data_IF_609488501748
#
_entry.id   IF_609488501748
#
_cell.length_a   1.000
_cell.length_b   1.000
_cell.length_c   1.000
_cell.angle_alpha   90.00
_cell.angle_beta   90.00
_cell.angle_gamma   90.00
#
_symmetry.space_group_name_H-M   'P 1'
#
loop_
_entity.id
_entity.type
_entity.pdbx_description
1 polymer ?
#
# COMPACT_ATOMS: atom_id res chain seq x y z
N UNK A 1 -7.52 -7.20 -8.27
CA UNK A 1 -8.69 -7.02 -7.17
C UNK A 1 -8.52 -8.65 -6.48
N UNK A 2 -7.82 -8.71 -5.50
CA UNK A 2 -7.79 -10.04 -4.73
C UNK A 2 -8.88 -10.84 -4.68
N UNK A 3 -9.07 -12.31 -5.01
CA UNK A 3 -10.11 -13.36 -4.80
C UNK A 3 -10.05 -13.93 -3.47
N UNK A 4 -11.29 -13.79 -3.03
CA UNK A 4 -11.06 -14.25 -1.44
C UNK A 4 -12.33 -15.35 -1.41
N UNK A 5 -12.06 -16.41 -0.32
CA UNK A 5 -12.93 -17.55 -0.43
C UNK A 5 -13.15 -18.02 1.17
N UNK A 6 -13.77 -16.58 1.73
CA UNK A 6 -14.25 -16.81 3.02
C UNK A 6 -14.99 -17.85 4.11
N UNK A 7 -14.80 -18.50 4.64
CA UNK A 7 -16.33 -19.44 5.36
C UNK A 7 -16.29 -18.32 6.44
N UNK A 8 -17.88 -18.14 7.01
CA UNK A 8 -18.44 -17.19 7.58
C UNK A 8 -18.83 -17.96 8.93
N UNK A 9 -19.00 -17.54 9.77
CA UNK A 9 -19.10 -18.18 10.99
C UNK A 9 -20.32 -17.05 11.92
N UNK A 10 -21.96 -17.77 11.48
CA UNK A 10 -22.58 -16.79 11.94
C UNK A 10 -23.23 -17.35 13.48
N UNK A 11 -23.39 -15.80 13.93
CA UNK A 11 -24.51 -15.67 15.87
C UNK A 11 -25.93 -15.29 15.49
N UNK A 12 -26.83 -16.53 15.69
CA UNK A 12 -28.00 -15.87 16.09
C UNK A 12 -28.78 -14.71 14.24
N UNK A 13 -28.27 -15.83 13.34
CA UNK A 13 -28.30 -15.51 11.94
C UNK A 13 -27.56 -14.53 11.55
N UNK A 14 -27.02 -13.80 12.00
CA UNK A 14 -25.83 -13.07 11.33
C UNK A 14 -24.29 -13.37 11.53
N UNK A 15 -23.84 -12.83 10.49
CA UNK A 15 -21.99 -13.18 9.69
C UNK A 15 -21.60 -12.21 10.37
N UNK A 16 -20.78 -13.11 11.75
CA UNK A 16 -19.95 -12.20 12.63
C UNK A 16 -18.46 -12.20 12.52
N UNK A 17 -18.19 -13.54 11.59
CA UNK A 17 -16.35 -13.95 11.38
C UNK A 17 -16.34 -14.11 9.98
N UNK A 18 -15.12 -13.58 9.82
CA UNK A 18 -14.35 -14.44 8.30
C UNK A 18 -13.28 -15.31 8.63
N UNK A 19 -13.54 -16.71 8.32
CA UNK A 19 -12.33 -17.74 8.43
C UNK A 19 -11.81 -17.86 7.19
N UNK A 20 -10.40 -16.90 6.53
CA UNK A 20 -9.94 -16.86 5.27
C UNK A 20 -8.03 -18.16 5.62
N UNK A 21 -8.47 -18.83 4.66
CA UNK A 21 -6.97 -18.94 4.72
C UNK A 21 -5.59 -18.09 5.29
N UNK A 22 -4.73 -19.30 5.61
CA UNK A 22 -3.60 -18.16 5.47
C UNK A 22 -2.91 -17.02 4.63
N UNK A 23 -3.11 -17.52 3.45
CA UNK A 23 -2.14 -17.24 2.05
C UNK A 23 -3.37 -15.56 1.68
N UNK A 24 -4.59 -16.23 2.12
CA UNK A 24 -5.39 -14.95 1.99
C UNK A 24 -5.78 -13.79 2.77
N UNK A 25 -4.87 -14.55 3.92
CA UNK A 25 -4.61 -13.35 4.92
C UNK A 25 -3.77 -12.06 4.46
N UNK A 26 -2.22 -13.07 4.31
CA UNK A 26 -1.19 -12.28 3.86
C UNK A 26 -1.27 -11.31 2.75
N UNK A 27 -2.07 -12.03 1.99
CA UNK A 27 -2.77 -11.12 0.45
C UNK A 27 -3.40 -9.78 0.77
N UNK A 28 -4.02 -9.89 1.95
CA UNK A 28 -5.02 -9.03 2.49
C UNK A 28 -4.16 -7.56 2.96
N UNK A 29 -2.73 -8.37 3.74
CA UNK A 29 -1.53 -7.30 4.63
C UNK A 29 -1.15 -6.75 4.09
N UNK A 30 -0.69 -7.32 2.78
CA UNK A 30 0.17 -6.92 1.87
C UNK A 30 -0.58 -5.74 0.74
N UNK A 31 -1.81 -5.98 0.45
CA UNK A 31 -2.53 -4.71 -0.13
C UNK A 31 -2.90 -3.99 0.37
N UNK A 32 -3.08 -4.14 1.88
CA UNK A 32 -3.43 -2.66 2.80
C UNK A 32 -1.44 -1.94 3.21
N UNK A 33 -0.78 -2.39 3.07
CA UNK A 33 0.67 -1.91 3.25
C UNK A 33 0.80 -1.27 1.86
N UNK A 34 0.51 -1.30 1.24
CA UNK A 34 0.98 -1.01 -0.81
C UNK A 34 -0.39 0.47 -0.58
N UNK A 35 -1.59 0.23 -0.03
CA UNK A 35 -2.29 0.96 0.21
C UNK A 35 -2.05 2.42 0.94
N UNK A 36 -0.95 2.28 2.01
CA UNK A 36 -0.38 2.94 3.14
C UNK A 36 0.91 3.51 2.03
N UNK A 37 1.43 2.98 1.35
CA UNK A 37 2.49 3.49 0.84
C UNK A 37 2.01 4.14 -0.23
N UNK A 38 0.81 4.20 -1.25
CA UNK A 38 0.44 5.15 -2.00
C UNK A 38 0.11 6.22 -1.03
N UNK A 39 -0.66 6.23 0.13
CA UNK A 39 -1.12 7.39 0.26
C UNK A 39 -0.46 8.72 1.03
N UNK A 40 1.25 7.84 1.46
CA UNK A 40 2.12 8.38 2.00
C UNK A 40 3.44 8.81 0.19
N UNK A 41 3.42 8.46 -0.85
CA UNK A 41 3.58 9.09 -2.23
C UNK A 41 2.31 10.19 -2.20
N UNK A 42 1.29 10.26 -1.87
CA UNK A 42 0.61 10.88 -2.29
C UNK A 42 0.76 12.42 -1.53
N UNK A 43 0.79 12.20 0.03
CA UNK A 43 1.64 13.18 0.63
C UNK A 43 2.49 13.95 0.62
N UNK A 44 3.41 12.83 0.16
CA UNK A 44 5.08 13.60 -0.13
C UNK A 44 4.78 14.42 -1.58
N UNK A 45 3.91 13.64 -2.61
CA UNK A 45 3.66 14.81 -3.71
C UNK A 45 3.37 16.46 -3.79
N UNK A 46 1.95 15.69 -2.67
CA UNK A 46 1.59 17.27 -2.63
C UNK A 46 2.41 18.49 -1.56
N UNK A 47 3.02 18.00 -0.62
CA UNK A 47 3.95 18.33 0.25
C UNK A 47 5.61 19.23 -0.88
N UNK A 48 5.58 18.27 -2.04
CA UNK A 48 6.31 18.80 -2.61
C UNK A 48 6.03 19.61 -4.13
N UNK A 49 4.60 20.03 -4.01
CA UNK A 49 4.27 20.70 -5.29
C UNK A 49 5.01 21.55 -5.94
N UNK A 50 5.08 22.88 -4.81
CA UNK A 50 5.75 23.75 -4.98
C UNK A 50 7.56 24.21 -5.10
N UNK A 51 8.31 23.08 -4.19
CA UNK A 51 9.79 22.80 -4.79
C UNK A 51 10.35 22.00 -5.54
N UNK A 52 11.25 22.98 -6.19
CA UNK A 52 11.99 22.64 -7.60
C UNK A 52 12.52 21.02 -7.30
N UNK A 53 12.44 20.42 -8.79
CA UNK A 53 12.85 19.11 -8.78
C UNK A 53 13.96 19.08 -9.49
N UNK A 54 15.01 17.97 -9.20
CA UNK A 54 16.51 17.69 -9.41
C UNK A 54 16.25 16.98 -10.48
N UNK A 55 17.18 17.79 -12.19
CA UNK A 55 17.57 16.57 -12.57
C UNK A 55 18.39 15.73 -12.73
N UNK A 56 18.25 13.56 -13.50
CA UNK A 56 19.04 12.68 -13.06
C UNK A 56 20.80 13.88 -12.86
N UNK A 57 21.01 14.25 -13.79
CA UNK A 57 22.37 14.75 -14.37
C UNK A 57 22.64 15.36 -13.27
N UNK A 58 22.22 16.62 -12.78
CA UNK A 58 22.05 17.27 -11.23
C UNK A 58 22.34 17.23 -10.23
N UNK A 59 21.46 16.06 -10.01
CA UNK A 59 21.86 15.13 -8.75
C UNK A 59 22.98 14.00 -8.88
N UNK A 60 23.49 13.56 -9.82
CA UNK A 60 24.24 12.80 -10.46
C UNK A 60 26.08 13.85 -9.56
N UNK A 61 25.94 14.89 -10.35
CA UNK A 61 27.02 16.12 -9.92
C UNK A 61 26.94 16.28 -8.42
N UNK A 62 25.96 16.41 -7.75
CA UNK A 62 25.81 16.57 -6.19
C UNK A 62 26.25 15.58 -5.37
N UNK A 63 26.29 14.40 -6.10
CA UNK A 63 26.76 13.11 -5.17
C UNK A 63 27.69 12.56 -5.62
N UNK A 64 28.39 13.19 -6.65
CA UNK A 64 29.74 12.64 -7.04
C UNK A 64 30.00 11.12 -8.12
N UNK A 65 28.45 11.22 -8.01
CA UNK A 65 28.47 9.54 -9.38
C UNK A 65 27.79 10.13 -10.68
N UNK A 66 29.05 9.26 -11.14
CA UNK A 66 28.96 9.23 -13.37
C UNK A 66 27.66 8.61 -13.42
#
# INVERSE_FOLDING_TARGET
MIELHPEFLTKNGKKEFAVLSYEEFLKIQELLENLEDLEDLRKAKEEETDIPSYSLDEVKKMLDIE
#
